data_IF_809035127682
#
_entry.id   IF_809035127682
#
_cell.length_a   1.000
_cell.length_b   1.000
_cell.length_c   1.000
_cell.angle_alpha   90.00
_cell.angle_beta   90.00
_cell.angle_gamma   90.00
#
_symmetry.space_group_name_H-M   'P 1'
#
loop_
_entity.id
_entity.type
_entity.pdbx_description
1 polymer ?
#
# COMPACT_ATOMS: atom_id res chain seq x y z
N UNK A 1 -22.89 -40.69 -57.51
CA UNK A 1 -23.15 -40.21 -56.80
C UNK A 1 -23.68 -39.94 -55.25
N UNK A 2 -23.40 -41.03 -54.65
CA UNK A 2 -23.24 -41.30 -53.43
C UNK A 2 -21.34 -41.34 -53.14
N UNK A 3 -20.23 -41.53 -53.42
CA UNK A 3 -19.14 -41.56 -53.38
C UNK A 3 -18.43 -40.06 -53.11
N UNK A 4 -18.86 -39.26 -54.25
CA UNK A 4 -18.52 -37.81 -54.30
C UNK A 4 -19.01 -36.89 -52.77
N UNK A 5 -20.36 -36.97 -52.54
CA UNK A 5 -20.77 -36.65 -51.67
C UNK A 5 -19.79 -37.14 -50.43
N UNK A 6 -19.25 -38.21 -49.69
CA UNK A 6 -18.39 -38.66 -48.91
C UNK A 6 -17.09 -38.10 -48.82
N UNK A 7 -15.92 -37.75 -50.06
CA UNK A 7 -14.95 -37.32 -50.43
C UNK A 7 -15.08 -35.63 -50.15
N UNK A 8 -16.33 -35.00 -50.22
CA UNK A 8 -16.73 -33.52 -49.80
C UNK A 8 -16.78 -33.44 -48.47
N UNK A 9 -17.63 -34.50 -47.83
CA UNK A 9 -17.99 -33.73 -46.12
C UNK A 9 -16.17 -34.46 -45.61
N UNK A 10 -15.20 -35.33 -46.29
CA UNK A 10 -14.14 -35.54 -45.51
C UNK A 10 -13.30 -34.38 -45.89
N UNK A 11 -12.82 -33.80 -46.89
CA UNK A 11 -12.20 -32.61 -47.02
C UNK A 11 -12.81 -31.14 -46.09
N UNK A 12 -13.60 -31.27 -46.38
CA UNK A 12 -14.59 -29.57 -45.17
C UNK A 12 -14.06 -30.71 -43.90
N UNK A 13 -13.88 -31.34 -43.39
CA UNK A 13 -13.34 -32.32 -42.27
C UNK A 13 -12.26 -31.87 -41.71
N UNK A 14 -11.33 -31.47 -42.49
CA UNK A 14 -9.64 -31.42 -42.81
C UNK A 14 -9.54 -29.77 -43.05
N UNK A 15 -10.04 -28.75 -43.18
CA UNK A 15 -10.59 -27.99 -43.31
C UNK A 15 -10.28 -27.24 -41.90
N UNK A 16 -11.50 -27.67 -41.05
CA UNK A 16 -11.66 -27.43 -39.92
C UNK A 16 -10.56 -27.59 -38.63
N UNK A 17 -10.02 -28.57 -39.24
CA UNK A 17 -9.12 -29.51 -37.97
C UNK A 17 -7.67 -28.42 -37.90
N UNK A 18 -7.40 -27.49 -38.99
CA UNK A 18 -6.12 -26.72 -38.76
C UNK A 18 -6.16 -25.19 -38.07
N UNK A 19 -7.45 -24.93 -37.02
CA UNK A 19 -7.30 -23.44 -36.88
C UNK A 19 -7.41 -23.51 -35.42
N UNK A 20 -6.51 -24.49 -35.09
CA UNK A 20 -5.88 -23.94 -33.45
C UNK A 20 -4.48 -23.45 -33.85
N UNK A 21 -4.85 -22.12 -33.96
CA UNK A 21 -3.54 -21.67 -33.32
C UNK A 21 -3.23 -21.25 -31.85
N UNK A 22 -2.46 -21.93 -31.85
CA UNK A 22 -1.67 -22.03 -30.37
C UNK A 22 -1.62 -20.77 -30.27
N UNK A 23 -2.19 -19.56 -30.24
CA UNK A 23 -1.84 -18.18 -29.66
C UNK A 23 -1.05 -18.15 -28.52
N UNK A 24 0.31 -18.41 -28.91
CA UNK A 24 1.59 -17.98 -27.41
C UNK A 24 1.18 -16.69 -27.01
N UNK A 25 0.06 -16.20 -26.18
CA UNK A 25 -0.05 -15.42 -25.37
C UNK A 25 1.89 -14.88 -24.78
N UNK A 26 2.01 -14.56 -25.54
CA UNK A 26 3.85 -13.88 -24.87
C UNK A 26 2.95 -13.04 -24.02
N UNK A 27 3.11 -12.89 -22.82
CA UNK A 27 3.29 -11.58 -22.29
C UNK A 27 3.95 -10.89 -22.38
N UNK A 28 3.51 -9.83 -23.18
CA UNK A 28 4.44 -8.77 -23.47
C UNK A 28 5.35 -8.54 -22.89
N UNK A 29 6.73 -8.65 -23.03
CA UNK A 29 7.78 -7.89 -21.89
C UNK A 29 7.39 -6.67 -21.57
N UNK A 30 6.93 -6.70 -20.24
CA UNK A 30 6.41 -5.80 -19.64
C UNK A 30 7.81 -4.83 -19.20
N UNK A 31 8.41 -4.44 -20.52
CA UNK A 31 9.66 -3.32 -20.47
C UNK A 31 9.73 -2.51 -19.06
N UNK A 32 10.43 -2.93 -18.13
CA UNK A 32 10.41 -2.77 -17.08
C UNK A 32 11.38 -1.33 -17.53
N UNK A 33 10.80 -0.44 -17.75
CA UNK A 33 11.24 0.70 -18.40
C UNK A 33 11.35 1.83 -17.14
N UNK A 34 10.30 1.54 -16.14
CA UNK A 34 10.57 2.26 -14.82
C UNK A 34 11.60 2.34 -13.51
N UNK A 35 11.91 3.59 -12.97
CA UNK A 35 12.85 3.24 -11.72
C UNK A 35 11.89 2.29 -10.66
N UNK A 36 12.82 1.45 -10.20
CA UNK A 36 12.05 0.35 -9.04
C UNK A 36 12.43 0.35 -7.66
N UNK A 37 11.67 0.88 -6.86
CA UNK A 37 11.42 0.81 -5.38
C UNK A 37 11.32 -0.32 -4.69
N UNK A 38 12.69 -0.96 -3.91
CA UNK A 38 12.80 -2.15 -2.99
C UNK A 38 12.85 -1.95 -1.54
N UNK A 39 11.82 -2.10 -0.56
CA UNK A 39 11.54 -1.75 1.18
C UNK A 39 11.49 -3.07 1.59
N UNK A 40 13.02 -2.46 2.37
CA UNK A 40 13.02 -4.02 3.78
C UNK A 40 12.45 -3.30 4.80
N UNK A 41 11.58 -4.17 5.57
CA UNK A 41 11.23 -3.76 6.71
C UNK A 41 10.48 -4.96 7.69
N UNK A 42 10.26 -4.45 8.83
CA UNK A 42 9.63 -5.24 9.74
C UNK A 42 8.10 -5.01 10.39
N UNK A 43 7.26 -5.46 10.53
CA UNK A 43 6.15 -4.97 11.45
C UNK A 43 5.85 -5.33 13.02
N UNK A 44 5.74 -4.53 14.30
CA UNK A 44 5.59 -5.45 15.32
C UNK A 44 3.77 -4.62 15.56
N UNK A 45 3.21 -4.94 16.75
CA UNK A 45 2.14 -4.68 16.98
C UNK A 45 0.59 -5.45 15.65
N UNK A 46 1.31 -6.29 15.78
CA UNK A 46 -0.35 -7.06 14.31
C UNK A 46 -1.51 -6.93 14.88
N UNK A 47 -1.79 -6.96 16.30
CA UNK A 47 -3.42 -6.93 16.44
C UNK A 47 -3.51 -5.57 16.22
N UNK A 48 -3.06 -4.88 15.56
CA UNK A 48 -3.22 -3.44 15.40
C UNK A 48 -3.30 -3.26 13.80
N UNK A 49 -3.27 -4.49 12.77
CA UNK A 49 -3.59 -4.00 11.58
C UNK A 49 -4.58 -3.88 10.80
N UNK A 50 -4.75 -2.99 9.90
CA UNK A 50 -5.73 -2.05 9.51
C UNK A 50 -7.10 -3.11 9.07
N UNK A 51 -7.87 -3.21 9.26
CA UNK A 51 -9.28 -4.35 9.06
C UNK A 51 -10.52 -3.54 7.79
N UNK A 52 -10.76 -2.48 8.46
CA UNK A 52 -11.62 -1.73 7.23
C UNK A 52 -10.69 -1.38 5.93
N UNK A 53 -9.20 -0.58 6.18
CA UNK A 53 -8.70 -0.21 5.20
C UNK A 53 -7.53 -1.05 5.00
N UNK A 54 -6.32 -0.82 3.86
CA UNK A 54 -5.12 -1.56 3.56
C UNK A 54 -3.92 -0.98 4.11
N UNK A 55 -2.74 -1.89 4.87
CA UNK A 55 -1.61 -1.22 4.53
C UNK A 55 -1.14 -1.68 3.30
N UNK A 56 0.04 -0.71 2.95
CA UNK A 56 0.35 -0.75 1.45
C UNK A 56 1.52 -0.14 1.12
N UNK A 57 2.65 -0.54 0.53
CA UNK A 57 3.38 0.37 -0.21
C UNK A 57 2.97 1.34 -1.00
N UNK A 58 3.36 2.65 -1.21
CA UNK A 58 2.46 3.81 -2.35
C UNK A 58 3.41 4.35 -2.68
N UNK A 59 3.16 4.72 -3.92
CA UNK A 59 4.25 5.95 -4.54
C UNK A 59 3.31 7.47 -4.13
N UNK A 60 3.85 8.58 -4.16
CA UNK A 60 2.80 9.29 -4.28
C UNK A 60 3.90 10.42 -4.53
N UNK A 61 2.75 11.50 -5.83
CA UNK A 61 3.04 12.45 -6.24
C UNK A 61 2.65 13.68 -5.33
N UNK A 62 3.00 15.26 -6.01
CA UNK A 62 2.77 16.37 -5.23
C UNK A 62 1.59 16.28 -4.45
N UNK A 63 0.44 15.65 -4.66
CA UNK A 63 -0.95 15.35 -4.24
C UNK A 63 -0.89 14.18 -3.34
N UNK A 64 -0.59 14.18 -2.47
CA UNK A 64 -0.80 12.69 -1.24
C UNK A 64 -2.23 12.48 -0.83
N UNK A 65 -3.03 12.97 -1.39
CA UNK A 65 -4.51 12.90 -1.03
C UNK A 65 -4.67 11.10 -1.26
N UNK A 66 -4.22 10.86 -2.63
CA UNK A 66 -4.20 9.59 -3.12
C UNK A 66 -2.81 9.23 -3.84
N UNK A 67 -2.71 8.02 -3.85
CA UNK A 67 -1.17 7.32 -4.07
C UNK A 67 -1.10 7.01 -5.87
N UNK A 68 0.04 7.58 -6.76
CA UNK A 68 0.24 7.12 -7.88
C UNK A 68 -0.40 6.02 -8.16
N UNK A 69 0.59 5.24 -7.39
CA UNK A 69 0.95 3.53 -7.36
C UNK A 69 0.66 3.04 -5.46
N UNK A 70 -0.05 1.22 -5.80
CA UNK A 70 0.01 0.88 -4.15
C UNK A 70 0.35 -0.28 -4.76
N UNK A 71 0.76 -1.16 -3.76
CA UNK A 71 1.22 -2.24 -3.69
C UNK A 71 0.29 -2.64 -2.31
N UNK A 72 -0.54 -3.31 -1.93
CA UNK A 72 -1.24 -3.92 -0.75
C UNK A 72 -0.09 -4.73 -0.23
N UNK A 73 0.64 -4.76 1.35
CA UNK A 73 1.24 -5.51 2.10
C UNK A 73 0.17 -6.46 2.87
N UNK A 74 0.38 -7.94 2.66
CA UNK A 74 0.06 -9.12 3.33
C UNK A 74 -0.06 -8.88 4.91
N UNK A 75 -0.41 -9.31 5.57
CA UNK A 75 -0.11 -9.47 7.23
C UNK A 75 0.51 -10.76 7.26
N UNK A 76 1.82 -10.08 7.83
CA UNK A 76 2.80 -11.19 8.40
C UNK A 76 1.77 -12.56 9.56
N UNK A 77 2.73 -13.70 9.52
CA UNK A 77 2.54 -14.56 10.60
C UNK A 77 2.83 -13.67 11.95
N UNK A 78 3.75 -13.41 12.59
CA UNK A 78 4.12 -13.20 13.30
C UNK A 78 4.92 -11.46 13.23
N UNK A 79 4.90 -11.00 14.29
CA UNK A 79 5.75 -9.38 14.89
C UNK A 79 7.31 -10.22 14.48
N UNK A 80 8.30 -8.92 14.24
CA UNK A 80 9.48 -8.72 13.65
C UNK A 80 9.73 -10.07 12.51
N UNK A 81 9.06 -10.24 11.38
CA UNK A 81 9.22 -11.27 10.55
C UNK A 81 9.44 -10.03 9.33
N UNK A 82 10.79 -10.39 8.88
CA UNK A 82 10.92 -9.51 7.92
C UNK A 82 10.59 -9.37 6.47
N UNK A 83 10.67 -8.46 5.63
CA UNK A 83 9.49 -8.60 3.96
C UNK A 83 10.46 -7.52 3.51
N UNK A 84 10.09 -8.23 2.48
CA UNK A 84 11.03 -7.06 1.18
C UNK A 84 10.00 -6.95 -0.09
N UNK A 85 9.65 -5.60 0.19
CA UNK A 85 8.62 -4.84 -1.03
C UNK A 85 9.32 -4.78 -1.94
N UNK A 86 8.70 -4.95 -3.25
CA UNK A 86 9.29 -4.25 -4.68
C UNK A 86 8.02 -3.34 -5.05
N UNK A 87 7.91 -2.61 -5.60
CA UNK A 87 7.20 -1.51 -6.12
C UNK A 87 8.06 -0.92 -7.95
N UNK A 88 7.74 -1.82 -9.11
CA UNK A 88 8.30 -1.46 -10.17
C UNK A 88 7.54 -0.47 -11.14
N UNK A 89 8.43 -0.01 -11.92
CA UNK A 89 7.61 1.39 -12.93
C UNK A 89 7.67 2.82 -11.87
N UNK A 90 8.33 2.70 -10.88
CA UNK A 90 8.13 3.93 -10.45
C UNK A 90 8.30 5.49 -11.46
N UNK A 91 6.62 5.80 -11.42
CA UNK A 91 6.57 6.85 -12.54
C UNK A 91 7.80 8.59 -11.77
N UNK A 92 8.20 9.03 -13.05
CA UNK A 92 8.99 10.14 -12.62
C UNK A 92 8.27 10.91 -11.76
N UNK A 93 6.69 11.27 -11.95
CA UNK A 93 6.13 11.90 -11.02
C UNK A 93 5.86 11.74 -9.56
N UNK A 94 6.77 10.70 -8.75
CA UNK A 94 6.88 10.38 -7.81
C UNK A 94 7.64 11.44 -7.30
N UNK A 95 7.04 11.77 -5.63
CA UNK A 95 7.87 12.88 -4.08
C UNK A 95 8.39 11.38 -3.68
N UNK A 96 7.23 11.00 -3.68
CA UNK A 96 7.42 10.30 -2.13
C UNK A 96 7.75 8.50 -1.88
N UNK A 97 8.42 7.38 -1.55
CA UNK A 97 7.58 6.47 -1.08
C UNK A 97 7.37 6.05 0.35
N UNK A 98 5.82 5.72 0.81
CA UNK A 98 5.36 5.30 1.59
C UNK A 98 4.94 4.32 2.02
N UNK A 99 5.10 3.93 3.67
CA UNK A 99 4.11 2.21 3.87
C UNK A 99 2.59 3.16 4.64
N UNK A 100 2.01 2.84 4.09
CA UNK A 100 0.70 3.85 4.35
C UNK A 100 -0.84 2.83 4.80
N UNK A 101 -1.39 3.49 5.10
CA UNK A 101 -3.00 2.61 5.21
C UNK A 101 -3.85 3.56 4.76
N UNK A 102 -4.15 3.04 3.52
CA UNK A 102 -5.11 3.17 2.07
C UNK A 102 -6.20 3.28 2.43
N UNK A 103 -7.65 3.81 2.40
CA UNK A 103 -8.65 3.30 1.90
C UNK A 103 -9.54 2.92 1.00
N UNK A 104 -10.83 1.93 1.41
CA UNK A 104 -11.03 1.56 -0.27
C UNK A 104 -11.27 2.78 -0.99
N UNK A 105 -11.41 3.75 -1.12
CA UNK A 105 -11.19 4.53 -2.29
C UNK A 105 -10.28 5.49 -2.40
N UNK A 106 -9.02 4.47 -2.24
CA UNK A 106 -7.56 5.22 -2.56
C UNK A 106 -7.19 5.76 -1.93
N UNK A 107 -7.65 6.70 -0.98
CA UNK A 107 -7.20 7.93 -0.51
C UNK A 107 -6.34 7.46 0.90
N UNK A 108 -5.11 8.34 1.22
CA UNK A 108 -4.35 8.19 2.38
C UNK A 108 -4.69 8.41 3.64
N UNK A 109 -4.91 7.44 4.61
CA UNK A 109 -5.42 7.50 5.89
C UNK A 109 -4.42 7.85 6.92
N UNK A 110 -2.69 7.37 6.86
CA UNK A 110 -1.91 7.41 7.32
C UNK A 110 -0.63 7.05 6.76
N UNK A 111 0.13 8.17 7.36
CA UNK A 111 1.41 7.00 6.86
C UNK A 111 2.38 6.59 7.58
N UNK A 112 2.91 5.48 8.10
CA UNK A 112 3.64 4.77 8.95
C UNK A 112 4.94 5.30 8.79
N UNK A 113 5.59 5.72 7.64
CA UNK A 113 7.03 5.55 7.28
C UNK A 113 6.63 6.87 5.34
N UNK A 114 7.88 7.44 5.46
CA UNK A 114 7.72 8.16 4.33
C UNK A 114 9.35 8.42 3.96
N UNK A 115 9.79 7.71 2.85
CA UNK A 115 10.96 8.55 2.16
C UNK A 115 10.73 9.50 1.08
N UNK A 116 11.40 10.54 0.87
CA UNK A 116 11.38 11.78 -0.40
C UNK A 116 12.21 10.78 -1.32
N UNK A 117 12.19 10.90 -2.91
CA UNK A 117 12.44 10.44 -3.84
C UNK A 117 13.29 11.15 -4.63
N UNK A 118 14.36 11.41 -4.99
CA UNK A 118 14.67 12.53 -6.29
C UNK A 118 14.91 11.91 -7.34
N UNK A 119 14.60 12.90 -8.57
CA UNK A 119 14.99 12.96 -9.68
C UNK A 119 15.50 12.00 -10.62
N UNK A 120 16.19 11.15 -9.76
CA UNK A 120 17.22 10.46 -10.56
C UNK A 120 16.25 9.14 -11.31
N UNK A 121 17.10 8.05 -11.82
CA UNK A 121 16.27 7.12 -12.47
C UNK A 121 17.18 5.85 -11.88
N UNK A 122 17.75 5.91 -10.94
CA UNK A 122 18.78 5.23 -10.16
C UNK A 122 17.19 4.26 -9.15
N UNK A 123 17.64 3.03 -9.36
CA UNK A 123 16.78 1.84 -8.44
C UNK A 123 16.92 2.21 -6.63
N UNK A 124 15.42 2.37 -6.11
CA UNK A 124 15.71 2.68 -4.57
C UNK A 124 15.69 1.36 -3.98
N UNK A 125 16.69 1.51 -2.85
CA UNK A 125 16.53 0.56 -2.07
C UNK A 125 16.79 1.38 -0.43
N UNK A 126 15.35 1.06 0.12
CA UNK A 126 15.48 1.70 1.06
C UNK A 126 15.51 0.68 2.50
N UNK A 127 16.00 0.84 3.66
CA UNK A 127 15.95 -0.24 5.04
C UNK A 127 14.70 0.60 5.70
N UNK A 128 13.88 0.61 6.11
CA UNK A 128 12.76 0.99 6.80
C UNK A 128 13.50 0.45 8.35
N UNK A 129 13.50 -0.89 8.63
CA UNK A 129 13.65 -1.53 9.97
C UNK A 129 12.29 -1.96 10.60
N UNK A 130 12.16 -1.95 11.50
CA UNK A 130 11.00 -1.47 12.56
C UNK A 130 9.88 -0.85 12.33
N UNK A 131 8.64 -1.39 12.59
CA UNK A 131 7.71 -0.22 11.91
C UNK A 131 6.29 -0.76 13.02
N UNK A 132 6.06 -0.14 14.00
CA UNK A 132 5.22 -0.07 15.20
C UNK A 132 3.95 -0.24 14.93
N UNK A 133 2.67 -0.96 14.50
CA UNK A 133 1.13 -0.53 13.62
C UNK A 133 0.65 0.01 15.15
N UNK A 134 1.10 -0.30 16.25
CA UNK A 134 0.31 0.13 17.48
C UNK A 134 0.72 1.36 18.10
N UNK A 135 1.78 2.39 17.52
CA UNK A 135 2.29 3.45 18.19
C UNK A 135 1.29 4.61 18.48
N UNK A 136 1.16 5.17 19.70
CA UNK A 136 0.77 5.98 20.16
C UNK A 136 0.39 7.25 19.56
N UNK A 137 1.14 7.53 18.39
CA UNK A 137 1.66 8.50 17.22
C UNK A 137 -0.09 8.43 16.30
N UNK A 138 0.17 6.73 16.08
CA UNK A 138 -1.20 6.60 15.09
C UNK A 138 -2.44 6.98 15.79
N UNK A 139 -2.40 7.20 17.07
CA UNK A 139 -3.45 7.21 18.15
C UNK A 139 -4.05 8.62 17.83
N UNK A 140 -2.77 9.45 18.28
CA UNK A 140 -2.74 10.49 18.37
C UNK A 140 -3.28 11.51 17.14
N UNK A 141 -2.56 10.68 16.26
CA UNK A 141 -3.43 11.77 14.56
C UNK A 141 -4.87 11.21 14.21
N UNK A 142 -4.98 9.82 14.23
CA UNK A 142 -6.03 9.38 14.26
C UNK A 142 -7.07 9.89 15.01
N UNK A 143 -7.43 9.76 16.17
CA UNK A 143 -8.19 9.61 17.22
C UNK A 143 -8.19 11.34 17.59
N UNK A 144 -7.11 11.97 18.28
CA UNK A 144 -6.92 12.79 18.84
C UNK A 144 -7.12 13.91 17.99
N UNK A 145 -6.33 13.96 17.39
CA UNK A 145 -5.70 15.88 16.31
C UNK A 145 -7.22 15.76 15.43
N UNK A 146 -8.12 14.66 14.99
CA UNK A 146 -9.18 14.24 14.15
C UNK A 146 -10.80 15.13 15.28
N UNK A 147 -10.59 14.33 16.67
CA UNK A 147 -11.99 14.26 17.04
C UNK A 147 -11.88 14.70 18.82
N UNK A 148 -11.09 15.19 19.04
CA UNK A 148 -10.64 15.64 20.72
C UNK A 148 -9.92 17.14 21.09
N UNK A 149 -9.24 17.37 20.62
CA UNK A 149 -8.50 18.59 20.24
C UNK A 149 -9.42 19.65 20.46
N UNK A 150 -10.80 19.46 19.68
CA UNK A 150 -11.77 21.03 19.75
C UNK A 150 -12.02 21.35 21.12
N UNK A 151 -11.91 20.15 22.41
CA UNK A 151 -12.62 20.31 23.47
C UNK A 151 -11.31 20.29 24.21
N UNK A 152 -10.05 19.16 23.85
CA UNK A 152 -8.80 18.74 24.54
C UNK A 152 -7.53 19.66 24.51
N UNK A 153 -7.80 20.67 23.55
CA UNK A 153 -6.42 21.07 22.73
C UNK A 153 -5.57 22.07 23.51
N UNK A 154 -5.71 21.69 24.63
CA UNK A 154 -4.85 23.48 25.45
C UNK A 154 -5.92 24.42 25.68
N UNK A 155 -5.71 25.46 26.95
CA UNK A 155 -6.23 26.71 27.11
C UNK A 155 -6.96 26.37 28.28
N UNK A 156 -7.40 27.82 29.31
CA UNK A 156 -8.48 27.82 30.07
C UNK A 156 -9.43 27.39 30.12
N UNK A 157 -9.82 26.00 30.35
CA UNK A 157 -10.67 25.37 30.51
C UNK A 157 -10.84 24.22 29.38
N UNK A 158 -10.32 23.28 29.50
CA UNK A 158 -10.13 21.95 29.06
C UNK A 158 -10.97 21.12 29.71
N UNK A 159 -12.30 20.57 29.24
CA UNK A 159 -12.88 19.38 29.52
C UNK A 159 -12.31 18.84 30.62
N UNK A 160 -12.31 18.50 31.87
CA UNK A 160 -11.71 17.16 32.82
C UNK A 160 -10.66 17.59 33.14
N UNK A 161 -9.86 18.47 33.01
CA UNK A 161 -8.16 18.83 32.74
C UNK A 161 -7.76 18.03 31.68
N UNK A 162 -8.28 17.22 31.02
CA UNK A 162 -7.32 16.59 30.03
C UNK A 162 -6.98 17.25 29.08
N UNK A 163 -5.67 17.31 28.93
CA UNK A 163 -4.93 18.18 27.74
C UNK A 163 -4.33 16.35 26.91
N UNK A 164 -4.88 16.48 25.87
CA UNK A 164 -4.70 15.64 24.54
C UNK A 164 -3.84 16.19 23.17
N UNK A 165 -2.84 17.06 23.54
CA UNK A 165 -2.08 17.55 22.76
C UNK A 165 -0.66 16.83 22.21
N UNK A 166 -0.30 16.68 21.24
CA UNK A 166 0.61 15.65 21.05
C UNK A 166 2.00 15.67 21.63
N UNK A 167 2.39 16.70 22.35
CA UNK A 167 3.16 16.65 23.36
C UNK A 167 3.04 15.73 25.13
N UNK A 168 1.89 16.07 25.01
CA UNK A 168 1.15 16.27 26.28
C UNK A 168 0.37 15.15 26.56
N UNK A 169 -0.13 14.56 25.47
CA UNK A 169 -1.61 13.66 25.95
C UNK A 169 -1.45 11.85 26.20
N UNK A 170 0.32 11.52 25.99
CA UNK A 170 0.68 10.33 26.60
C UNK A 170 0.85 10.75 27.85
N UNK A 171 1.23 11.41 28.29
CA UNK A 171 1.35 11.69 29.98
C UNK A 171 -0.10 11.82 30.62
N UNK A 172 -0.94 13.05 30.15
CA UNK A 172 -2.23 12.91 30.42
C UNK A 172 -2.68 11.85 30.65
N UNK A 173 -2.64 10.55 29.88
CA UNK A 173 -3.42 9.33 29.92
C UNK A 173 -2.59 8.15 30.40
N UNK A 174 -1.70 8.10 30.88
CA UNK A 174 -0.24 6.76 31.07
C UNK A 174 -0.46 6.93 32.34
N UNK A 175 -0.74 6.39 33.07
CA UNK A 175 0.00 6.28 34.93
C UNK A 175 -0.22 7.10 35.75
N UNK A 176 -1.77 7.89 34.79
CA UNK A 176 -2.51 8.95 35.66
C UNK A 176 -3.33 8.25 37.40
N UNK A 177 -2.86 8.43 38.30
CA UNK A 177 -4.24 7.86 39.40
C UNK A 177 -5.20 8.84 39.04
N UNK A 178 -6.68 8.20 39.02
CA UNK A 178 -7.57 8.37 38.73
C UNK A 178 -8.34 8.64 40.25
#
# INVERSE_FOLDING_TARGET
>A
MKLYSLYIMYALFLLFGLGCDEGKIYPDETVDSGRTATVSLSFTGLKAWPKENMLSLCAFGEDKSKPLQTQRISKPAEDGKRLKLRLNNVTPDTRSIEVAVISRGLRLVYSYYTSPVDDSDEPLDLSVGELDLASFKRIQAQVFDLNCLSCHGGGSGLAGQLDLRDDVAYKSLVNVKA
#
